data_IF_318646587526
#
_entry.id   IF_318646587526
#
_cell.length_a   1.000
_cell.length_b   1.000
_cell.length_c   1.000
_cell.angle_alpha   90.00
_cell.angle_beta   90.00
_cell.angle_gamma   90.00
#
_symmetry.space_group_name_H-M   'P 1'
#
loop_
_entity.id
_entity.type
_entity.pdbx_description
1 polymer ?
#
# COMPACT_ATOMS: atom_id res chain seq x y z
N UNK A 1 -25.44 -19.38 9.43
CA UNK A 1 -25.04 -19.99 8.65
C UNK A 1 -24.05 -18.82 7.71
N UNK A 2 -23.23 -18.67 9.27
CA UNK A 2 -21.91 -17.33 8.74
C UNK A 2 -20.56 -17.64 9.01
N UNK A 3 -20.12 -17.22 7.55
CA UNK A 3 -19.22 -16.72 6.70
C UNK A 3 -18.60 -15.89 7.86
N UNK A 4 -18.33 -15.81 9.14
CA UNK A 4 -17.13 -15.59 9.19
C UNK A 4 -15.39 -15.47 8.28
N UNK A 5 -15.77 -15.07 6.98
CA UNK A 5 -14.29 -14.69 7.21
C UNK A 5 -13.53 -13.86 7.49
N UNK A 6 -12.46 -14.32 8.02
CA UNK A 6 -11.44 -13.62 8.85
C UNK A 6 -10.74 -12.97 7.81
N UNK A 7 -10.85 -11.70 7.83
CA UNK A 7 -10.39 -10.74 7.00
C UNK A 7 -9.05 -10.82 7.83
N UNK A 8 -7.90 -11.39 6.94
CA UNK A 8 -6.50 -11.19 7.44
C UNK A 8 -5.74 -10.14 7.28
N UNK A 9 -6.38 -8.49 6.62
CA UNK A 9 -5.58 -7.63 6.96
C UNK A 9 -6.05 -6.68 7.65
N UNK A 10 -6.75 -7.14 9.17
CA UNK A 10 -7.45 -6.38 9.75
C UNK A 10 -6.51 -5.89 10.89
N UNK A 11 -4.90 -5.66 10.93
CA UNK A 11 -4.16 -5.75 11.67
C UNK A 11 -2.60 -4.78 11.13
N UNK A 12 -2.71 -4.55 9.95
CA UNK A 12 -1.40 -3.92 9.42
C UNK A 12 -0.99 -3.11 9.11
N UNK A 13 -2.37 -1.91 9.23
CA UNK A 13 -2.67 -0.38 9.18
C UNK A 13 -2.80 0.40 10.14
N UNK A 14 -2.45 1.15 10.74
CA UNK A 14 -2.78 2.37 11.82
C UNK A 14 -3.21 3.20 10.82
N UNK A 15 -4.16 3.64 10.20
CA UNK A 15 -5.02 4.54 9.55
C UNK A 15 -4.76 6.02 10.58
N UNK A 16 -4.83 6.14 11.61
CA UNK A 16 -4.94 7.01 12.43
C UNK A 16 -3.24 7.64 12.71
N UNK A 17 -2.10 6.74 12.37
CA UNK A 17 -1.19 7.21 12.80
C UNK A 17 -0.82 8.04 11.31
N UNK A 18 -1.91 7.66 10.37
CA UNK A 18 -1.16 7.91 9.18
C UNK A 18 -1.45 9.58 8.80
N UNK A 19 -2.92 9.58 8.99
CA UNK A 19 -3.97 10.78 9.38
C UNK A 19 -2.71 11.74 9.97
N UNK A 20 -2.09 11.42 11.43
CA UNK A 20 -1.45 12.32 11.65
C UNK A 20 -0.31 13.05 11.31
N UNK A 21 0.12 11.82 11.47
CA UNK A 21 1.83 12.34 10.17
C UNK A 21 1.28 13.19 9.11
N UNK A 22 0.35 12.81 8.25
CA UNK A 22 -0.28 14.07 7.17
C UNK A 22 -0.60 15.10 7.83
N UNK A 23 -1.01 15.45 9.08
CA UNK A 23 -1.86 16.85 9.32
C UNK A 23 -0.99 17.51 10.23
N UNK A 24 0.24 16.63 10.45
CA UNK A 24 1.49 17.52 11.16
C UNK A 24 2.43 18.00 9.63
N UNK A 25 2.41 16.52 8.75
CA UNK A 25 3.49 16.98 7.57
C UNK A 25 2.45 18.63 6.90
N UNK A 26 1.36 18.86 6.47
CA UNK A 26 0.80 19.61 6.57
C UNK A 26 0.74 21.35 7.09
N UNK A 27 0.77 21.34 8.28
CA UNK A 27 1.20 22.21 8.94
C UNK A 27 2.55 22.72 9.30
N UNK A 28 3.55 21.49 9.09
CA UNK A 28 5.21 21.96 8.77
C UNK A 28 4.79 22.84 7.18
N UNK A 29 4.11 23.07 6.73
CA UNK A 29 3.94 23.53 5.07
C UNK A 29 4.82 22.33 3.99
N UNK A 30 5.11 21.77 4.48
CA UNK A 30 5.43 20.58 3.32
C UNK A 30 4.34 20.56 1.91
N UNK A 31 4.65 20.29 0.77
CA UNK A 31 4.29 20.53 -0.38
C UNK A 31 3.53 19.06 -0.11
N UNK A 32 2.16 19.08 -0.51
CA UNK A 32 0.72 18.00 -0.70
C UNK A 32 1.50 16.55 -1.40
N UNK A 33 2.28 17.13 -2.67
CA UNK A 33 3.08 15.96 -3.70
C UNK A 33 3.91 15.90 -3.45
N UNK A 34 4.59 15.39 -4.80
CA UNK A 34 6.28 15.09 -4.86
C UNK A 34 6.36 14.02 -4.23
N UNK A 35 8.38 13.94 -4.19
CA UNK A 35 9.23 12.85 -3.55
C UNK A 35 8.94 12.30 -1.85
N UNK A 36 9.16 13.82 -1.14
CA UNK A 36 8.81 14.18 0.27
C UNK A 36 7.11 14.99 0.46
N UNK A 37 6.73 14.64 -0.31
CA UNK A 37 5.14 14.89 -0.73
C UNK A 37 4.31 14.56 0.74
N UNK A 38 3.24 15.28 1.91
CA UNK A 38 2.30 14.56 2.71
C UNK A 38 1.53 13.63 2.26
N UNK A 39 1.00 13.38 0.97
CA UNK A 39 0.49 12.18 0.45
C UNK A 39 1.20 11.16 0.09
N UNK A 40 2.24 10.98 -0.30
CA UNK A 40 3.21 10.27 -0.66
C UNK A 40 3.29 8.74 0.47
N UNK A 41 3.39 9.23 1.73
CA UNK A 41 3.04 7.74 2.68
C UNK A 41 1.83 6.91 2.29
N UNK A 42 0.73 7.66 1.93
CA UNK A 42 -0.70 6.72 1.63
C UNK A 42 -0.72 6.23 0.31
N UNK A 43 -0.33 7.28 -0.85
CA UNK A 43 -0.02 6.87 -2.33
C UNK A 43 0.48 5.50 -2.09
N UNK A 44 1.76 5.20 -1.26
CA UNK A 44 2.95 4.31 -1.50
C UNK A 44 1.68 2.89 -0.92
N UNK A 45 1.22 3.45 0.37
CA UNK A 45 0.51 2.18 0.90
C UNK A 45 -0.79 1.73 0.06
N UNK A 46 -1.63 2.38 -0.80
CA UNK A 46 -2.65 2.22 -1.52
C UNK A 46 -1.94 1.18 -2.95
N UNK A 47 -1.07 1.28 -2.96
CA UNK A 47 -0.61 1.23 -4.63
C UNK A 47 0.20 -0.35 -3.97
N UNK A 48 0.95 -0.80 -2.65
CA UNK A 48 1.21 -1.94 -2.27
C UNK A 48 0.11 -3.03 -1.83
N UNK A 49 -1.45 -2.28 -1.08
CA UNK A 49 -1.96 -3.10 -0.92
C UNK A 49 -2.46 -3.60 -2.22
N UNK A 50 -2.76 -2.74 -3.63
CA UNK A 50 -3.33 -3.22 -4.67
C UNK A 50 -2.65 -4.24 -5.32
N UNK A 51 -1.40 -4.00 -5.42
CA UNK A 51 -0.41 -4.84 -6.30
C UNK A 51 -0.52 -6.41 -5.14
N UNK A 52 -0.36 -5.92 -3.52
CA UNK A 52 -0.24 -7.70 -2.76
C UNK A 52 -1.57 -8.55 -3.17
N UNK A 53 -2.80 -7.03 -3.19
CA UNK A 53 -4.29 -7.74 -3.75
C UNK A 53 -4.26 -8.80 -4.82
N UNK A 54 -3.52 -8.09 -5.82
CA UNK A 54 -3.39 -8.80 -7.96
C UNK A 54 -2.80 -10.01 -7.27
N UNK A 55 -1.49 -10.42 -6.68
CA UNK A 55 -0.64 -11.43 -6.38
C UNK A 55 -1.59 -12.20 -5.96
N UNK A 56 -2.25 -11.87 -4.53
CA UNK A 56 -3.13 -12.86 -4.05
C UNK A 56 -4.05 -13.36 -4.53
N UNK A 57 -5.06 -12.61 -5.49
CA UNK A 57 -6.11 -13.33 -6.57
C UNK A 57 -5.07 -14.39 -7.67
N UNK A 58 -4.26 -13.56 -8.10
CA UNK A 58 -3.55 -14.47 -8.94
C UNK A 58 -2.88 -15.85 -8.66
N UNK A 59 -2.39 -15.84 -7.45
CA UNK A 59 -2.45 -17.36 -7.01
C UNK A 59 -3.17 -18.59 -5.81
N UNK A 60 -4.35 -17.54 -5.85
CA UNK A 60 -5.58 -17.98 -5.68
C UNK A 60 -6.30 -18.85 -6.53
N UNK A 61 -5.77 -18.37 -7.86
CA UNK A 61 -6.95 -18.92 -9.18
C UNK A 61 -6.03 -19.88 -10.03
N UNK A 62 -4.37 -20.35 -9.30
CA UNK A 62 -3.49 -20.88 -9.82
C UNK A 62 -3.35 -22.85 -8.65
N UNK A 63 -3.41 -23.53 -9.32
CA UNK A 63 -2.92 -25.02 -8.69
C UNK A 63 -1.52 -24.51 -7.92
N UNK A 64 -1.48 -24.59 -6.94
CA UNK A 64 -0.28 -24.46 -5.72
C UNK A 64 1.05 -25.03 -5.91
N UNK A 65 1.09 -26.42 -6.80
CA UNK A 65 1.89 -27.24 -7.36
C UNK A 65 2.89 -26.19 -8.40
N UNK A 66 2.11 -25.46 -9.08
CA UNK A 66 3.31 -24.78 -10.34
C UNK A 66 3.81 -23.17 -9.92
N UNK A 67 3.23 -22.44 -9.22
CA UNK A 67 3.40 -20.95 -9.02
C UNK A 67 3.43 -20.89 -7.43
N UNK A 68 4.29 -20.12 -7.02
CA UNK A 68 4.55 -19.93 -5.43
C UNK A 68 5.09 -18.88 -5.17
N UNK A 69 4.73 -17.69 -4.40
CA UNK A 69 5.50 -16.50 -4.30
C UNK A 69 7.22 -16.14 -3.50
N UNK A 70 7.77 -15.39 -4.53
CA UNK A 70 8.98 -15.69 -4.56
C UNK A 70 10.02 -14.25 -3.71
N UNK A 71 8.88 -14.33 -2.43
CA UNK A 71 9.40 -12.71 -2.25
C UNK A 71 8.83 -11.50 -2.60
N UNK A 72 9.67 -10.26 -2.03
CA UNK A 72 8.99 -8.80 -2.70
C UNK A 72 10.67 -8.41 -3.15
N UNK A 73 10.03 -7.49 -4.08
CA UNK A 73 11.19 -6.72 -4.92
C UNK A 73 11.07 -5.11 -4.74
N UNK A 74 11.67 -4.05 -4.99
CA UNK A 74 12.05 -3.20 -4.43
C UNK A 74 11.90 -2.03 -6.24
N UNK A 75 11.21 -1.07 -6.10
CA UNK A 75 10.91 -0.26 -7.86
C UNK A 75 10.87 1.48 -7.17
N UNK A 76 11.40 2.07 -7.56
CA UNK A 76 11.60 3.44 -7.55
C UNK A 76 10.58 3.98 -9.18
N UNK A 77 9.71 4.18 -8.18
CA UNK A 77 8.59 5.01 -9.65
C UNK A 77 8.55 6.36 -10.15
N UNK A 78 8.67 7.02 -10.75
CA UNK A 78 8.37 8.24 -11.69
C UNK A 78 6.82 8.26 -11.74
N UNK A 79 6.41 9.32 -11.37
CA UNK A 79 4.85 9.42 -11.74
C UNK A 79 4.85 11.34 -12.05
N UNK A 80 3.82 11.79 -12.94
CA UNK A 80 3.51 12.80 -12.99
C UNK A 80 3.45 13.98 -12.50
N UNK A 81 2.42 13.52 -11.43
CA UNK A 81 2.76 14.60 -9.92
C UNK A 81 4.14 14.32 -8.38
N UNK A 82 4.72 13.02 -8.93
CA UNK A 82 5.62 12.59 -7.99
C UNK A 82 7.25 13.12 -8.23
N UNK A 83 7.45 13.86 -9.67
CA UNK A 83 8.55 13.79 -10.21
C UNK A 83 9.18 15.12 -9.54
N UNK A 84 10.49 15.32 -9.03
CA UNK A 84 11.18 16.41 -9.03
C UNK A 84 12.73 15.35 -8.65
#
# INVERSE_FOLDING_TARGET
MNQKTANKYVGLVDYKELESNILSSIREGRALTGKNGALMPLIKKLLEASLEGEIENHLSNEDEENNRRNGRNAKTLRTTHLSC
#
